data_IF_819990536649
#
_entry.id   IF_819990536649
#
_cell.length_a   1.000
_cell.length_b   1.000
_cell.length_c   1.000
_cell.angle_alpha   90.00
_cell.angle_beta   90.00
_cell.angle_gamma   90.00
#
_symmetry.space_group_name_H-M   'P 1'
#
loop_
_entity.id
_entity.type
_entity.pdbx_description
1 polymer ?
#
# COMPACT_ATOMS: atom_id res chain seq x y z
N UNK A 1 -21.81 -7.17 0.05
CA UNK A 1 -20.26 -7.22 -1.08
C UNK A 1 -19.57 -7.29 0.24
N UNK A 2 -18.39 -7.41 0.69
CA UNK A 2 -16.95 -7.87 1.12
C UNK A 2 -17.11 -6.24 0.95
N UNK A 3 -16.34 -5.55 2.38
CA UNK A 3 -15.61 -4.17 2.03
C UNK A 3 -14.31 -4.20 3.00
N UNK A 4 -13.22 -3.41 2.36
CA UNK A 4 -11.91 -3.38 2.04
C UNK A 4 -11.75 -2.07 2.62
N UNK A 5 -10.47 -1.73 3.64
CA UNK A 5 -10.12 -0.28 3.66
C UNK A 5 -8.61 -0.64 2.90
N UNK A 6 -8.14 0.50 2.38
CA UNK A 6 -6.68 0.42 1.70
C UNK A 6 -6.02 1.70 2.40
N UNK A 7 -4.90 1.84 2.87
CA UNK A 7 -4.00 2.23 3.22
C UNK A 7 -2.59 2.86 2.42
N UNK A 8 -2.55 3.44 1.93
CA UNK A 8 -1.23 4.46 1.46
C UNK A 8 -0.26 4.91 2.03
N UNK A 9 0.76 4.33 1.77
CA UNK A 9 1.63 5.15 3.21
C UNK A 9 2.83 5.59 1.65
N UNK A 10 2.95 6.67 1.53
CA UNK A 10 3.53 6.93 0.85
C UNK A 10 5.25 7.98 0.96
N UNK A 11 5.69 6.69 1.49
CA UNK A 11 7.03 7.16 1.69
C UNK A 11 7.82 8.34 0.53
N UNK A 12 9.06 8.84 0.83
CA UNK A 12 10.19 9.40 0.31
C UNK A 12 10.79 8.42 -1.05
N UNK A 13 10.93 7.88 -0.58
CA UNK A 13 12.05 6.68 -1.48
C UNK A 13 10.86 5.56 -1.66
N UNK A 14 10.13 4.97 -1.37
CA UNK A 14 9.00 3.58 -1.52
C UNK A 14 7.19 4.63 -1.36
N UNK A 15 6.49 3.82 -2.18
CA UNK A 15 4.88 3.82 -1.81
C UNK A 15 4.38 2.36 -1.72
N UNK A 16 3.62 2.35 -0.45
CA UNK A 16 3.38 1.21 -0.07
C UNK A 16 1.89 1.44 0.07
N UNK A 17 0.97 0.21 -0.35
CA UNK A 17 -0.44 -0.14 -0.39
C UNK A 17 -0.28 -1.21 0.77
N UNK A 18 -1.61 -1.06 1.37
CA UNK A 18 -1.71 -1.98 2.46
C UNK A 18 -3.46 -2.57 2.22
N UNK A 19 -3.58 -3.63 2.46
CA UNK A 19 -5.48 -3.94 2.37
C UNK A 19 -5.63 -4.39 3.53
N UNK A 20 -6.78 -4.21 4.19
CA UNK A 20 -7.30 -4.50 5.57
C UNK A 20 -8.54 -5.03 5.43
N UNK A 21 -9.24 -6.64 5.94
CA UNK A 21 -10.42 -6.57 5.71
C UNK A 21 -10.98 -5.27 7.39
N UNK A 22 -12.59 -6.07 7.62
CA UNK A 22 -13.06 -5.30 8.95
C UNK A 22 -12.83 -5.40 9.94
N UNK A 23 -12.03 -6.82 10.28
CA UNK A 23 -11.34 -7.18 11.50
C UNK A 23 -9.99 -6.35 11.66
N UNK A 24 -9.57 -5.53 10.75
CA UNK A 24 -8.00 -4.91 10.31
C UNK A 24 -7.20 -6.00 10.28
N UNK A 25 -7.53 -7.14 9.43
CA UNK A 25 -6.60 -8.02 8.88
C UNK A 25 -5.96 -7.66 7.65
N UNK A 26 -4.66 -7.31 7.76
CA UNK A 26 -4.01 -7.41 6.64
C UNK A 26 -4.22 -8.60 5.53
N UNK A 27 -4.90 -8.44 4.44
CA UNK A 27 -5.41 -9.10 3.38
C UNK A 27 -4.25 -9.14 2.12
N UNK A 28 -3.63 -8.10 2.20
CA UNK A 28 -2.29 -7.93 1.27
C UNK A 28 -1.75 -6.41 1.31
N UNK A 29 -0.56 -6.85 1.31
CA UNK A 29 0.51 -6.11 0.79
C UNK A 29 1.45 -5.95 -0.31
N UNK A 30 2.17 -4.44 -0.60
CA UNK A 30 2.94 -4.15 -1.66
C UNK A 30 3.57 -3.07 -1.42
N UNK A 31 4.73 -3.40 -1.60
CA UNK A 31 5.87 -2.07 -1.62
C UNK A 31 6.70 -1.94 -3.08
N UNK A 32 6.69 -0.46 -3.62
CA UNK A 32 7.06 -0.14 -4.76
C UNK A 32 8.43 1.06 -3.99
N UNK A 33 9.51 0.58 -4.76
CA UNK A 33 10.80 1.67 -4.91
C UNK A 33 10.28 2.75 -6.08
N UNK A 34 10.27 4.21 -5.56
CA UNK A 34 10.46 5.22 -6.10
C UNK A 34 11.72 5.16 -7.45
N UNK A 35 11.14 4.90 -8.07
CA UNK A 35 12.40 4.73 -9.39
C UNK A 35 12.72 6.34 -9.64
N UNK A 36 13.17 7.04 -9.16
CA UNK A 36 13.84 8.28 -9.49
C UNK A 36 14.22 7.97 -11.24
N UNK A 37 13.05 8.59 -11.86
CA UNK A 37 13.93 8.42 -13.52
C UNK A 37 15.12 9.28 -13.87
N UNK A 38 16.12 8.83 -14.15
CA UNK A 38 17.12 9.31 -14.09
C UNK A 38 17.06 9.99 -15.39
N UNK A 39 17.04 10.92 -15.18
CA UNK A 39 17.25 12.01 -16.61
C UNK A 39 18.80 12.30 -17.30
#
# INVERSE_FOLDING_TARGET
MKKYIIAIDQGTTSTRAIVFDRNQNIVKNCTKGNKKQLS
#
